data_IF_435023537708
#
_entry.id   IF_435023537708
#
_cell.length_a   1.000
_cell.length_b   1.000
_cell.length_c   1.000
_cell.angle_alpha   90.00
_cell.angle_beta   90.00
_cell.angle_gamma   90.00
#
_symmetry.space_group_name_H-M   'P 1'
#
loop_
_entity.id
_entity.type
_entity.pdbx_description
1 polymer ?
#
# COMPACT_ATOMS: atom_id res chain seq x y z
N UNK A 1 -5.70 -9.12 1.72
CA UNK A 1 -4.60 -9.06 0.54
C UNK A 1 -3.54 -10.05 0.51
N UNK A 2 -3.54 -11.12 -0.29
CA UNK A 2 -2.64 -12.46 0.26
C UNK A 2 -0.68 -12.10 -0.27
N UNK A 3 -0.32 -12.13 0.70
CA UNK A 3 1.30 -11.87 1.00
C UNK A 3 1.95 -12.70 0.48
N UNK A 4 2.47 -13.08 -0.33
CA UNK A 4 3.21 -14.23 -0.94
C UNK A 4 4.43 -14.81 -1.17
N UNK A 5 5.37 -12.85 -0.70
CA UNK A 5 6.45 -13.25 -0.18
C UNK A 5 6.72 -14.11 1.65
N UNK A 6 5.57 -13.40 2.04
CA UNK A 6 5.57 -13.89 3.48
C UNK A 6 5.39 -15.54 3.51
N UNK A 7 4.29 -15.76 2.59
CA UNK A 7 4.11 -17.36 2.54
C UNK A 7 5.18 -18.28 2.31
N UNK A 8 5.92 -17.73 1.60
CA UNK A 8 7.22 -18.58 1.07
C UNK A 8 8.07 -18.66 1.84
N UNK A 9 8.34 -17.58 2.77
CA UNK A 9 9.47 -17.46 3.91
C UNK A 9 8.76 -18.43 4.99
N UNK A 10 7.67 -18.45 4.97
CA UNK A 10 7.08 -19.86 6.30
C UNK A 10 7.31 -21.08 5.74
N UNK A 11 7.08 -21.35 4.00
CA UNK A 11 7.49 -22.74 3.56
C UNK A 11 8.47 -23.21 3.72
N UNK A 12 9.34 -22.29 3.11
CA UNK A 12 11.31 -22.03 3.90
C UNK A 12 11.47 -22.55 4.86
N UNK A 13 10.76 -22.22 6.02
CA UNK A 13 10.90 -22.58 7.62
C UNK A 13 10.49 -23.63 7.63
N UNK A 14 9.77 -24.64 6.71
CA UNK A 14 9.10 -25.87 7.03
C UNK A 14 8.16 -25.64 7.55
N UNK A 15 7.52 -24.82 7.42
CA UNK A 15 5.75 -25.03 8.24
C UNK A 15 4.80 -25.60 6.89
N UNK A 16 4.03 -26.61 7.69
CA UNK A 16 2.84 -27.52 6.71
C UNK A 16 1.86 -26.22 6.50
N UNK A 17 1.49 -26.82 4.91
CA UNK A 17 0.21 -26.05 4.29
C UNK A 17 -0.94 -25.26 4.85
N UNK A 18 -1.72 -26.29 6.17
CA UNK A 18 -2.49 -25.78 6.73
C UNK A 18 -1.79 -24.89 7.41
N UNK A 19 -0.70 -24.61 8.28
CA UNK A 19 -0.04 -23.68 9.21
C UNK A 19 0.37 -22.85 8.45
N UNK A 20 0.63 -22.51 7.53
CA UNK A 20 1.01 -21.12 6.49
C UNK A 20 -0.52 -20.67 6.06
N UNK A 21 -1.55 -21.65 5.96
CA UNK A 21 -2.56 -21.06 5.25
C UNK A 21 -3.16 -20.18 6.32
N UNK A 22 -2.86 -20.90 7.42
CA UNK A 22 -3.37 -19.76 9.20
C UNK A 22 -2.44 -18.78 9.49
N UNK A 23 -1.55 -18.85 9.24
CA UNK A 23 -0.83 -17.77 9.44
C UNK A 23 -0.73 -16.50 8.37
N UNK A 24 -1.09 -17.10 6.70
CA UNK A 24 -1.38 -15.98 6.25
C UNK A 24 -2.39 -15.40 5.62
N UNK A 25 -3.43 -15.80 6.63
CA UNK A 25 -5.34 -15.82 6.74
C UNK A 25 -6.00 -16.27 5.27
N UNK A 26 -5.22 -17.11 4.71
CA UNK A 26 -5.77 -17.71 3.33
C UNK A 26 -6.27 -19.06 3.45
N UNK A 27 -6.71 -19.51 2.69
CA UNK A 27 -6.98 -21.06 2.18
C UNK A 27 -5.56 -21.96 2.08
N UNK A 28 -5.97 -23.44 2.73
CA UNK A 28 -4.52 -24.19 2.13
C UNK A 28 -4.38 -24.36 0.94
N UNK A 29 -5.55 -24.36 -0.31
CA UNK A 29 -5.48 -24.50 -1.17
C UNK A 29 -4.59 -23.11 -1.74
N UNK A 30 -4.85 -21.82 -1.24
CA UNK A 30 -4.16 -21.24 -1.95
C UNK A 30 -2.93 -21.01 -2.09
N UNK A 31 -2.14 -21.29 -1.14
CA UNK A 31 -0.71 -22.16 -0.60
C UNK A 31 -0.10 -22.93 -1.22
N UNK A 32 -1.23 -24.32 -2.16
CA UNK A 32 -0.21 -25.22 -2.54
C UNK A 32 -0.71 -24.36 -4.05
N UNK A 33 -1.74 -23.89 -4.80
CA UNK A 33 -1.44 -23.18 -6.06
C UNK A 33 -0.45 -21.97 -6.05
N UNK A 34 0.02 -21.49 -5.15
CA UNK A 34 1.27 -20.67 -5.29
C UNK A 34 2.30 -21.43 -5.27
N UNK A 35 2.78 -22.83 -4.61
CA UNK A 35 3.51 -23.36 -4.83
C UNK A 35 3.90 -24.14 -6.30
N UNK A 36 2.83 -24.80 -6.68
CA UNK A 36 2.72 -24.81 -7.74
C UNK A 36 3.37 -23.94 -8.76
N UNK A 37 3.02 -22.99 -8.78
CA UNK A 37 2.80 -21.73 -9.70
C UNK A 37 4.66 -21.19 -9.57
N UNK A 38 5.14 -21.86 -8.68
CA UNK A 38 6.72 -21.22 -8.22
C UNK A 38 7.32 -22.34 -9.24
N UNK A 39 7.15 -23.72 -8.53
CA UNK A 39 7.41 -24.81 -9.42
C UNK A 39 8.22 -24.93 -10.82
N UNK A 40 6.74 -24.43 -11.28
CA UNK A 40 6.10 -24.20 -12.87
C UNK A 40 7.22 -23.26 -13.57
N UNK A 41 7.19 -22.24 -12.83
CA UNK A 41 7.90 -21.00 -12.98
C UNK A 41 9.36 -21.36 -12.95
N UNK A 42 10.20 -22.08 -12.27
CA UNK A 42 11.81 -22.75 -11.88
C UNK A 42 12.06 -21.25 -11.33
N UNK A 43 11.32 -20.34 -10.80
CA UNK A 43 12.00 -19.57 -10.50
C UNK A 43 12.42 -19.73 -8.68
N UNK A 44 14.11 -18.88 -8.60
CA UNK A 44 15.06 -19.32 -7.67
C UNK A 44 14.25 -18.79 -6.12
N UNK A 45 14.36 -18.96 -5.04
CA UNK A 45 13.73 -18.67 -3.90
C UNK A 45 14.33 -17.62 -3.64
N UNK A 46 16.07 -17.30 -3.54
CA UNK A 46 16.59 -16.25 -3.55
C UNK A 46 16.16 -14.90 -4.16
N UNK A 47 16.21 -15.19 -5.75
CA UNK A 47 15.16 -14.03 -6.45
C UNK A 47 13.75 -13.70 -6.15
N UNK A 48 13.07 -14.49 -5.51
CA UNK A 48 11.55 -13.86 -5.10
C UNK A 48 12.17 -12.99 -3.57
N UNK A 49 13.03 -13.17 -2.98
CA UNK A 49 13.05 -12.12 -1.85
C UNK A 49 13.80 -10.77 -1.75
N UNK A 50 14.44 -10.88 -3.21
CA UNK A 50 14.57 -9.70 -3.65
C UNK A 50 13.44 -8.92 -4.56
N UNK A 51 12.35 -9.29 -4.87
CA UNK A 51 11.16 -8.91 -5.45
C UNK A 51 10.46 -8.04 -4.35
N UNK A 52 9.54 -7.24 -5.42
CA UNK A 52 8.72 -6.46 -4.67
C UNK A 52 7.41 -7.08 -5.03
N UNK A 53 6.20 -7.38 -3.67
CA UNK A 53 5.40 -7.81 -3.38
C UNK A 53 4.29 -7.91 -4.60
N UNK A 54 4.33 -7.07 -5.22
CA UNK A 54 3.37 -6.94 -6.23
C UNK A 54 4.36 -7.03 -7.94
N UNK A 55 5.45 -7.19 -7.75
CA UNK A 55 5.67 -7.94 -9.60
C UNK A 55 5.45 -9.14 -9.37
N UNK A 56 5.83 -9.94 -7.81
CA UNK A 56 5.54 -11.44 -7.37
C UNK A 56 4.58 -11.98 -7.99
N UNK A 57 3.09 -10.98 -7.42
CA UNK A 57 2.13 -11.08 -7.97
C UNK A 57 2.30 -11.26 -8.88
N UNK A 58 2.13 -10.27 -10.03
CA UNK A 58 2.53 -10.28 -11.53
C UNK A 58 2.91 -11.72 -11.78
N UNK A 59 4.43 -11.62 -11.65
CA UNK A 59 4.92 -13.24 -12.07
C UNK A 59 4.00 -14.33 -11.99
N UNK A 60 3.22 -14.56 -11.12
CA UNK A 60 2.81 -15.77 -10.45
C UNK A 60 1.67 -16.17 -10.78
N UNK A 61 0.83 -14.81 -10.86
CA UNK A 61 -0.91 -14.72 -11.39
C UNK A 61 -1.24 -13.59 -12.49
N UNK A 62 -0.65 -13.71 -13.73
CA UNK A 62 -0.62 -12.55 -14.21
C UNK A 62 -1.93 -12.43 -14.91
N UNK A 63 -2.71 -13.61 -14.60
CA UNK A 63 -4.64 -13.90 -14.88
C UNK A 63 -5.21 -13.12 -14.28
N UNK A 64 -4.73 -12.79 -13.11
CA UNK A 64 -5.91 -12.46 -12.01
C UNK A 64 -5.45 -10.94 -11.59
N UNK A 65 -4.49 -10.26 -12.48
CA UNK A 65 -4.26 -8.94 -12.49
C UNK A 65 -5.48 -8.61 -13.48
N UNK A 66 -6.06 -7.31 -12.94
CA UNK A 66 -6.99 -6.68 -14.11
C UNK A 66 -5.99 -6.08 -15.14
N UNK A 67 -6.15 -7.20 -16.47
CA UNK A 67 -5.23 -6.13 -17.84
C UNK A 67 -5.85 -5.07 -17.68
N UNK A 68 -5.23 -4.07 -17.61
CA UNK A 68 -4.94 -2.78 -17.22
C UNK A 68 -6.15 -2.48 -18.22
N UNK A 69 -7.45 -2.02 -17.90
CA UNK A 69 -8.96 -2.18 -18.29
C UNK A 69 -9.08 -1.89 -19.77
N UNK A 70 -8.17 -1.46 -20.74
CA UNK A 70 -8.83 -0.87 -21.81
C UNK A 70 -8.38 0.98 -21.12
N UNK A 71 -7.88 1.25 -20.25
CA UNK A 71 -8.64 2.25 -19.81
C UNK A 71 -7.42 3.29 -19.66
N UNK A 72 -7.37 4.60 -20.31
CA UNK A 72 -5.93 5.69 -19.87
C UNK A 72 -5.99 5.91 -18.79
N UNK A 73 -5.02 5.89 -18.44
CA UNK A 73 -4.58 5.94 -16.89
C UNK A 73 -4.49 7.87 -17.08
N UNK A 74 -4.84 8.62 -16.18
CA UNK A 74 -4.74 10.01 -16.03
C UNK A 74 -3.54 10.50 -15.76
N UNK A 75 -2.70 11.24 -16.33
CA UNK A 75 -1.93 12.05 -15.68
C UNK A 75 -1.89 13.07 -15.30
N UNK A 76 -2.14 13.37 -14.09
CA UNK A 76 -2.92 14.34 -13.13
C UNK A 76 -1.78 15.27 -12.80
N UNK A 77 -0.93 14.75 -12.91
CA UNK A 77 1.03 15.98 -12.58
C UNK A 77 0.48 16.68 -14.26
N UNK A 78 0.73 16.15 -15.16
CA UNK A 78 0.40 16.97 -16.52
C UNK A 78 -0.85 17.61 -16.32
N UNK A 79 -1.81 17.07 -16.09
CA UNK A 79 -3.79 17.59 -16.02
C UNK A 79 -3.03 18.56 -14.90
N UNK A 80 -2.71 18.62 -13.72
CA UNK A 80 -2.61 20.31 -13.25
C UNK A 80 -1.95 21.23 -13.67
N UNK A 81 -0.55 20.79 -14.35
CA UNK A 81 0.26 21.82 -14.92
C UNK A 81 -0.92 22.54 -16.23
N UNK A 82 -1.47 21.63 -17.10
CA UNK A 82 -2.16 22.16 -18.03
C UNK A 82 -3.53 23.37 -17.64
N UNK A 83 -3.88 22.90 -16.35
CA UNK A 83 -5.21 23.29 -15.66
C UNK A 83 -4.75 24.92 -15.02
N UNK A 84 -3.25 25.12 -14.38
CA UNK A 84 -2.56 26.10 -14.08
C UNK A 84 -2.45 27.08 -15.29
N UNK A 85 -1.93 26.52 -16.17
CA UNK A 85 -1.15 27.39 -17.57
C UNK A 85 -2.46 27.84 -18.28
N UNK A 86 -3.74 26.67 -18.66
CA UNK A 86 -4.77 27.54 -19.07
C UNK A 86 -6.11 28.00 -18.49
N UNK A 87 -5.23 28.23 -16.97
CA UNK A 87 -6.97 28.19 -15.99
C UNK A 87 -8.16 27.70 -16.12
N UNK A 88 -7.85 26.10 -16.68
CA UNK A 88 -8.72 25.24 -16.49
C UNK A 88 -9.57 24.98 -15.99
N UNK A 89 -10.98 24.71 -15.49
CA UNK A 89 -11.58 23.51 -14.69
C UNK A 89 -11.18 21.86 -14.65
N UNK A 90 -11.06 21.50 -13.49
CA UNK A 90 -11.21 20.15 -13.25
C UNK A 90 -11.66 19.25 -14.41
N UNK A 91 -12.69 19.79 -14.46
CA UNK A 91 -14.21 19.51 -15.55
C UNK A 91 -13.98 19.43 -17.34
N UNK A 92 -12.76 20.52 -17.08
CA UNK A 92 -12.63 20.62 -18.43
C UNK A 92 -11.59 19.85 -19.14
N UNK A 93 -10.56 19.29 -18.07
CA UNK A 93 -9.23 18.62 -18.27
C UNK A 93 -10.00 17.35 -18.31
N UNK A 94 -10.92 17.01 -17.51
CA UNK A 94 -11.64 15.76 -17.77
C UNK A 94 -12.06 15.25 -19.27
N UNK A 95 -12.49 16.44 -19.54
CA UNK A 95 -13.53 16.39 -21.50
C UNK A 95 -12.19 16.18 -22.61
N UNK A 96 -10.69 16.72 -21.62
CA UNK A 96 -9.82 16.61 -22.75
C UNK A 96 -8.67 15.82 -22.32
N UNK A 97 -9.17 14.83 -21.73
CA UNK A 97 -8.63 13.45 -21.11
C UNK A 97 -9.55 12.45 -21.79
N UNK A 98 -10.74 12.39 -21.99
CA UNK A 98 -11.65 11.13 -22.53
C UNK A 98 -11.48 11.74 -23.76
N UNK A 99 -11.24 12.67 -24.74
CA UNK A 99 -10.96 12.54 -26.30
C UNK A 99 -9.26 12.45 -26.55
N UNK A 100 -8.48 12.11 -25.27
CA UNK A 100 -6.96 11.44 -25.45
C UNK A 100 -7.17 9.96 -25.51
N UNK A 101 -8.23 9.59 -24.49
CA UNK A 101 -8.39 7.74 -24.57
C UNK A 101 -8.82 7.56 -25.66
N UNK A 102 -9.80 8.16 -26.15
CA UNK A 102 -10.68 8.20 -27.24
C UNK A 102 -9.35 8.14 -28.65
N UNK A 103 -8.94 8.55 -28.59
CA UNK A 103 -7.47 9.04 -29.86
C UNK A 103 -6.51 7.71 -29.66
N UNK A 104 -6.45 7.43 -28.83
CA UNK A 104 -5.37 6.24 -28.37
C UNK A 104 -6.14 4.70 -28.47
N UNK A 105 -7.57 4.43 -28.76
CA UNK A 105 -8.19 3.94 -28.74
C UNK A 105 -8.43 2.76 -27.00
N UNK A 106 -8.54 4.00 -26.20
CA UNK A 106 -8.36 3.34 -24.72
C UNK A 106 -9.80 4.01 -24.21
N UNK A 107 -10.35 3.30 -23.07
CA UNK A 107 -11.81 3.92 -22.34
C UNK A 107 -11.11 5.14 -21.49
N UNK A 108 -11.88 6.06 -21.24
CA UNK A 108 -11.97 6.69 -20.38
C UNK A 108 -12.48 6.41 -18.85
N UNK A 109 -12.25 7.29 -17.80
CA UNK A 109 -12.36 6.81 -16.68
C UNK A 109 -13.89 7.81 -16.33
N UNK A 110 -15.00 7.53 -16.04
CA UNK A 110 -16.17 8.17 -15.63
C UNK A 110 -16.11 8.93 -15.13
N UNK A 111 -16.52 10.75 -15.20
CA UNK A 111 -16.54 11.55 -14.08
C UNK A 111 -16.26 11.38 -12.52
N UNK A 112 -17.40 10.31 -12.42
CA UNK A 112 -16.57 9.94 -10.82
C UNK A 112 -15.67 9.60 -10.30
N UNK A 113 -15.22 8.19 -11.22
CA UNK A 113 -13.93 8.16 -10.99
C UNK A 113 -12.72 8.73 -11.04
N UNK A 114 -12.97 9.59 -12.25
CA UNK A 114 -11.84 10.75 -12.84
C UNK A 114 -11.83 11.71 -11.17
N UNK A 115 -12.99 12.13 -10.47
CA UNK A 115 -12.46 13.07 -9.77
C UNK A 115 -12.25 12.72 -8.25
N UNK A 116 -12.49 11.39 -7.86
CA UNK A 116 -12.26 10.03 -7.05
C UNK A 116 -10.76 10.15 -7.13
N UNK A 117 -10.06 10.02 -8.23
CA UNK A 117 -8.63 9.47 -8.30
C UNK A 117 -8.16 10.77 -8.16
N UNK A 118 -8.33 12.08 -8.97
CA UNK A 118 -8.03 13.34 -8.58
C UNK A 118 -8.03 13.47 -7.69
N UNK A 119 -8.96 13.68 -6.32
CA UNK A 119 -9.10 13.69 -5.11
C UNK A 119 -7.70 12.93 -4.22
N UNK A 120 -7.75 11.80 -4.88
CA UNK A 120 -6.26 10.79 -4.20
C UNK A 120 -5.06 11.38 -4.86
N UNK A 121 -4.79 11.76 -5.86
CA UNK A 121 -3.67 12.60 -6.23
C UNK A 121 -3.80 13.80 -5.33
N UNK A 122 -5.01 14.33 -5.07
CA UNK A 122 -4.33 15.94 -4.41
C UNK A 122 -4.59 15.82 -3.02
N UNK A 123 -4.81 14.85 -2.04
CA UNK A 123 -4.53 14.44 -1.25
C UNK A 123 -2.89 14.48 -0.66
N UNK A 124 -2.76 15.28 0.23
CA UNK A 124 -1.36 15.06 0.85
C UNK A 124 -1.19 13.86 1.15
N UNK A 125 0.24 12.78 0.77
CA UNK A 125 0.60 11.52 0.91
C UNK A 125 0.32 11.58 2.99
N UNK A 126 -1.03 11.81 3.05
CA UNK A 126 -1.14 11.63 4.83
C UNK A 126 -1.90 10.21 4.95
N UNK A 127 -1.06 9.34 5.36
CA UNK A 127 -1.41 8.76 6.17
C UNK A 127 -3.34 8.25 7.03
N UNK A 128 -3.77 7.88 6.04
CA UNK A 128 -5.27 6.80 6.40
C UNK A 128 -4.50 6.01 7.43
N UNK A 129 -5.29 5.56 8.26
CA UNK A 129 -5.38 4.62 9.23
C UNK A 129 -5.50 3.80 8.53
N UNK A 130 -4.42 2.48 8.71
CA UNK A 130 -4.63 0.53 8.20
C UNK A 130 -5.92 0.81 8.76
N UNK A 131 -7.07 0.21 8.37
CA UNK A 131 -7.93 -0.10 9.15
C UNK A 131 -8.05 -1.81 10.19
N UNK A 132 -6.56 -2.17 9.87
CA UNK A 132 -6.21 -3.53 10.04
C UNK A 132 -5.25 -3.46 10.46
N UNK A 133 -4.59 -2.38 11.29
CA UNK A 133 -3.13 -2.11 12.20
C UNK A 133 -3.54 -1.57 12.87
N UNK A 134 -4.18 -1.77 14.06
CA UNK A 134 -4.69 -0.70 15.27
C UNK A 134 -3.63 -0.20 16.10
N UNK A 135 -2.61 -1.21 15.89
CA UNK A 135 -1.48 -1.10 16.97
C UNK A 135 -0.34 0.48 16.26
N UNK A 136 -0.08 0.03 14.89
CA UNK A 136 0.21 0.99 14.11
C UNK A 136 -0.31 2.31 13.81
N UNK A 137 -1.42 2.75 13.48
CA UNK A 137 -2.30 3.72 13.84
C UNK A 137 -2.11 4.15 14.77
N UNK A 138 -2.24 3.27 16.01
CA UNK A 138 -1.94 3.91 17.62
C UNK A 138 -1.03 4.62 17.86
N UNK A 139 -0.05 4.06 17.26
CA UNK A 139 1.66 5.07 17.63
C UNK A 139 1.45 5.94 16.46
N UNK A 140 0.93 6.23 15.34
CA UNK A 140 1.10 7.30 14.85
C UNK A 140 0.53 7.99 14.97
N UNK A 141 -0.51 7.64 16.06
CA UNK A 141 -1.35 8.85 16.58
C UNK A 141 -1.07 9.60 18.24
N UNK A 142 -0.15 9.02 18.66
CA UNK A 142 0.77 8.91 19.89
C UNK A 142 2.17 9.97 19.47
N UNK A 143 2.92 9.68 18.10
CA UNK A 143 3.93 10.43 17.34
C UNK A 143 3.36 11.95 17.16
N UNK A 144 2.07 11.78 16.85
CA UNK A 144 1.59 13.37 16.11
C UNK A 144 1.19 14.29 16.71
N UNK A 145 0.47 13.52 18.10
CA UNK A 145 0.18 13.99 19.27
C UNK A 145 1.73 14.53 20.34
N UNK A 146 2.59 14.18 20.45
CA UNK A 146 3.82 14.46 20.23
C UNK A 146 4.90 15.66 19.73
N UNK A 147 4.62 15.71 18.16
CA UNK A 147 5.09 17.00 17.40
C UNK A 147 4.23 18.34 17.81
N UNK A 148 2.97 18.05 18.09
CA UNK A 148 2.27 19.26 18.93
C UNK A 148 2.65 19.75 20.11
N UNK A 149 2.70 18.94 21.16
CA UNK A 149 3.56 19.29 22.19
C UNK A 149 5.35 20.06 22.23
N UNK A 150 5.65 20.82 23.20
CA UNK A 150 6.77 21.23 23.54
C UNK A 150 7.79 20.29 24.06
N UNK A 151 8.33 19.41 23.55
CA UNK A 151 9.47 18.57 24.60
C UNK A 151 9.79 19.00 25.76
N UNK A 152 10.14 19.94 26.22
CA UNK A 152 10.46 20.37 27.34
C UNK A 152 9.26 20.73 28.40
N UNK A 153 7.73 20.22 28.09
CA UNK A 153 6.58 20.55 28.64
C UNK A 153 6.79 19.36 29.21
N UNK A 154 5.52 19.47 30.74
CA UNK A 154 4.89 18.59 31.36
C UNK A 154 3.91 17.79 30.60
N UNK A 155 3.05 18.45 29.67
CA UNK A 155 2.18 17.29 28.53
C UNK A 155 2.94 16.30 27.58
N UNK A 156 3.85 16.58 27.48
CA UNK A 156 4.80 16.34 26.37
C UNK A 156 5.46 15.07 27.04
N UNK A 157 6.15 14.50 28.65
CA UNK A 157 6.48 13.91 29.33
C UNK A 157 5.66 12.93 29.55
N UNK A 158 4.43 13.57 29.79
CA UNK A 158 3.12 12.60 30.43
C UNK A 158 2.76 11.80 29.05
N UNK A 159 2.72 12.52 28.17
CA UNK A 159 2.06 11.69 26.70
C UNK A 159 3.18 10.86 26.02
N UNK A 160 4.49 10.84 26.52
CA UNK A 160 5.34 9.79 26.54
C UNK A 160 5.81 8.93 27.22
N UNK A 161 5.16 8.86 28.44
CA UNK A 161 5.77 7.94 29.09
C UNK A 161 3.96 7.23 29.03
N UNK A 162 3.14 7.74 28.96
CA UNK A 162 1.91 6.95 28.55
C UNK A 162 2.12 5.94 27.04
N UNK A 163 2.84 6.46 25.74
CA UNK A 163 2.99 5.65 25.39
C UNK A 163 4.07 4.56 25.63
N UNK A 164 5.15 5.38 26.35
CA UNK A 164 5.88 3.81 26.42
C UNK A 164 5.20 2.73 27.69
N UNK A 165 4.44 3.15 28.49
CA UNK A 165 3.28 2.59 29.10
C UNK A 165 2.69 1.14 28.34
N UNK A 166 1.96 1.50 27.35
CA UNK A 166 0.89 1.10 26.21
C UNK A 166 1.94 0.18 25.73
N UNK A 167 2.89 0.50 24.68
CA UNK A 167 4.09 -0.48 24.12
C UNK A 167 4.80 -1.65 25.39
N UNK A 168 5.15 -1.05 26.75
CA UNK A 168 4.82 -1.86 27.85
C UNK A 168 4.12 -3.08 27.76
N UNK A 169 2.82 -2.63 27.71
CA UNK A 169 1.55 -3.53 27.96
C UNK A 169 1.49 -4.72 27.19
N UNK A 170 1.91 -4.00 25.44
CA UNK A 170 1.83 -5.01 24.21
C UNK A 170 3.25 -5.75 24.47
N UNK A 171 4.52 -5.75 25.05
CA UNK A 171 5.87 -6.33 25.20
C UNK A 171 6.31 -5.80 23.27
N UNK A 172 6.01 -4.90 22.93
CA UNK A 172 6.59 -4.33 22.06
C UNK A 172 7.47 -2.84 21.88
N UNK A 173 8.56 -2.66 20.91
CA UNK A 173 9.67 -2.00 20.92
C UNK A 173 10.11 -1.16 19.35
N UNK A 174 9.06 0.04 20.01
CA UNK A 174 8.92 0.96 19.19
C UNK A 174 10.15 0.85 17.80
N UNK A 175 11.03 0.67 18.13
CA UNK A 175 11.81 0.60 17.03
C UNK A 175 12.31 -0.75 16.21
N UNK A 176 11.61 -1.34 16.72
CA UNK A 176 10.68 -3.01 15.80
C UNK A 176 9.72 -2.72 15.13
N UNK A 177 8.89 -1.66 15.03
CA UNK A 177 7.67 -1.04 14.61
C UNK A 177 7.75 0.04 13.41
N UNK A 178 8.04 1.47 13.84
CA UNK A 178 8.98 2.18 12.78
C UNK A 178 9.98 2.08 11.70
N UNK A 179 9.25 1.87 10.30
CA UNK A 179 10.66 1.63 9.40
C UNK A 179 11.29 2.81 9.60
N UNK A 180 12.55 2.74 9.65
CA UNK A 180 13.81 3.87 9.64
C UNK A 180 13.48 4.90 8.36
N UNK A 181 12.50 4.33 7.76
CA UNK A 181 12.38 5.47 6.44
C UNK A 181 12.05 7.49 6.46
N UNK A 182 12.15 7.96 7.85
CA UNK A 182 11.64 9.04 8.49
C UNK A 182 12.79 9.94 9.21
N UNK A 183 13.95 9.23 8.69
CA UNK A 183 15.22 9.96 9.15
C UNK A 183 15.66 10.20 7.96
N UNK A 184 15.12 12.18 7.95
CA UNK A 184 15.31 13.26 7.36
C UNK A 184 14.49 14.53 7.49
#
# INVERSE_FOLDING_TARGET
MVKYILMIEYLLKNNNYSQVATLCGCSRMTVWRVLQRIDFLSISLDEIKEMKEEELRFLLFPERIKKGNGYLIPDFKWEEFQMRKHQSSLRLCWRRYCKRALKQNLKAYSWASFVFFYGQFRKPCSDEDDPKDKVRNKLKHYNLMLSYCNPNGEQYQKLKKEKEEWLKSLHLDESKIVDKTYEL
#
